data_IF_581460300997
#
_entry.id   IF_581460300997
#
_cell.length_a   1.000
_cell.length_b   1.000
_cell.length_c   1.000
_cell.angle_alpha   90.00
_cell.angle_beta   90.00
_cell.angle_gamma   90.00
#
_symmetry.space_group_name_H-M   'P 1'
#
loop_
_entity.id
_entity.type
_entity.pdbx_description
1 polymer ?
#
# COMPACT_ATOMS: atom_id res chain seq x y z
N UNK A 1 -7.61 -5.30 8.02
CA UNK A 1 -6.32 -4.68 7.86
C UNK A 1 -4.89 -5.44 7.35
N UNK A 2 -5.06 -6.63 6.90
CA UNK A 2 -3.86 -7.36 7.02
C UNK A 2 -3.78 -7.55 5.31
N UNK A 3 -4.71 -7.07 4.19
CA UNK A 3 -4.28 -7.49 2.54
C UNK A 3 -3.10 -6.67 1.94
N UNK A 4 -2.40 -6.08 2.74
CA UNK A 4 -1.48 -5.18 2.00
C UNK A 4 -0.35 -5.03 3.10
N UNK A 5 1.54 -4.93 2.25
CA UNK A 5 2.48 -4.63 3.01
C UNK A 5 3.08 -3.91 2.21
N UNK A 6 3.59 -2.51 3.17
CA UNK A 6 4.26 -1.29 2.64
C UNK A 6 5.41 -1.78 2.41
N UNK A 7 5.74 -1.72 1.16
CA UNK A 7 7.38 -1.93 0.73
C UNK A 7 8.38 -0.49 0.30
N UNK A 8 7.45 0.49 0.62
CA UNK A 8 8.14 2.00 0.10
C UNK A 8 7.04 2.75 0.46
N UNK A 9 7.87 4.02 0.16
CA UNK A 9 7.50 5.36 0.22
C UNK A 9 7.02 6.20 -1.15
N UNK A 10 6.11 6.91 -1.44
CA UNK A 10 6.56 7.46 -2.54
C UNK A 10 5.84 9.32 -1.65
N UNK A 11 6.62 10.39 -2.08
CA UNK A 11 6.03 11.50 -1.89
C UNK A 11 5.22 12.16 -2.46
N UNK A 12 4.73 12.35 -1.77
CA UNK A 12 2.87 13.17 -2.25
C UNK A 12 3.08 14.69 -1.73
N UNK A 13 2.56 15.70 -2.35
CA UNK A 13 2.10 16.97 -2.45
C UNK A 13 0.29 17.51 -1.67
N UNK A 14 -0.19 16.17 -2.03
CA UNK A 14 -1.48 16.31 -1.39
C UNK A 14 -1.63 15.71 -0.17
N UNK A 15 -2.06 16.60 0.98
CA UNK A 15 -2.12 15.80 2.46
C UNK A 15 -2.78 15.02 2.74
N UNK A 16 -4.05 15.25 1.39
CA UNK A 16 -5.21 14.03 1.82
C UNK A 16 -4.78 12.25 1.37
N UNK A 17 -3.23 12.09 1.01
CA UNK A 17 -2.53 11.27 0.32
C UNK A 17 -1.47 10.83 1.62
N UNK A 18 -1.44 11.37 2.37
CA UNK A 18 -0.32 10.90 3.48
C UNK A 18 -0.87 9.84 4.23
N UNK A 19 -0.16 8.93 4.29
CA UNK A 19 -0.33 7.60 5.28
C UNK A 19 -1.44 6.62 4.40
N UNK A 20 -1.81 7.10 3.04
CA UNK A 20 -2.26 6.56 2.08
C UNK A 20 -1.57 5.37 1.26
N UNK A 21 -2.74 4.09 0.92
CA UNK A 21 -1.86 3.72 -0.10
C UNK A 21 -1.92 4.55 -1.68
N UNK A 22 -0.74 4.74 -2.52
CA UNK A 22 -0.96 5.90 -3.96
C UNK A 22 -0.37 4.79 -5.03
N UNK A 23 -0.01 3.42 -4.80
CA UNK A 23 0.60 2.78 -6.12
C UNK A 23 0.66 0.89 -5.16
N UNK A 24 -0.31 0.51 -5.97
CA UNK A 24 0.30 -1.01 -6.16
C UNK A 24 1.52 -1.83 -7.21
N UNK A 25 2.33 -2.13 -6.13
CA UNK A 25 3.62 -2.29 -7.03
C UNK A 25 3.20 -4.05 -7.53
N UNK A 26 2.53 -4.50 -6.35
CA UNK A 26 2.73 -6.28 -6.79
C UNK A 26 1.14 -6.58 -6.15
N UNK A 27 -0.01 -7.30 -6.99
CA UNK A 27 -1.18 -7.48 -6.85
C UNK A 27 -1.07 -9.00 -5.42
N UNK A 28 -1.52 -8.51 -4.69
CA UNK A 28 -2.25 -9.40 -3.48
C UNK A 28 -2.96 -10.90 -3.72
N UNK A 29 -3.24 -12.04 -3.39
CA UNK A 29 -4.16 -12.94 -3.71
C UNK A 29 -4.76 -13.68 -2.12
N UNK A 30 -6.10 -13.92 -2.24
CA UNK A 30 -6.41 -14.82 -1.33
C UNK A 30 -7.36 -15.91 -1.66
N UNK A 31 -7.16 -16.87 -0.80
CA UNK A 31 -7.69 -17.76 -1.81
C UNK A 31 -9.40 -18.11 -0.43
N UNK A 32 -10.47 -18.01 -0.65
CA UNK A 32 -11.76 -17.86 0.56
C UNK A 32 -10.90 -16.80 1.41
N UNK A 33 -11.00 -17.25 2.54
CA UNK A 33 -10.05 -17.02 3.71
C UNK A 33 -8.11 -16.53 4.24
N UNK A 34 -8.38 -17.70 3.10
CA UNK A 34 -6.27 -17.74 3.59
C UNK A 34 -6.19 -16.74 2.79
N UNK A 35 -4.58 -15.92 3.06
CA UNK A 35 -4.36 -15.10 2.62
C UNK A 35 -3.07 -16.03 2.13
N UNK A 36 -2.84 -15.58 0.55
CA UNK A 36 -1.27 -16.29 -0.21
C UNK A 36 -0.79 -16.04 -0.22
N UNK A 37 -0.79 -13.98 -0.58
CA UNK A 37 0.13 -13.29 -0.19
C UNK A 37 -0.57 -11.68 -0.11
N UNK A 38 0.36 -10.78 0.30
CA UNK A 38 -0.41 -9.77 0.65
C UNK A 38 0.08 -8.83 -0.33
N UNK A 39 -0.61 -8.07 -1.44
CA UNK A 39 -0.14 -7.06 -2.18
C UNK A 39 0.86 -5.89 -1.57
N UNK A 40 1.76 -5.89 -2.45
CA UNK A 40 2.69 -5.06 -2.40
C UNK A 40 2.80 -3.36 -2.67
N UNK A 41 2.67 -2.57 -2.21
CA UNK A 41 2.23 -1.29 -2.25
C UNK A 41 3.17 -0.28 -1.61
N UNK A 42 2.94 0.95 -2.09
CA UNK A 42 3.62 1.85 -1.43
C UNK A 42 2.88 3.20 -1.02
N UNK A 43 2.99 3.65 0.15
CA UNK A 43 2.37 4.55 1.03
C UNK A 43 2.86 6.34 0.73
N UNK A 44 1.62 7.12 0.17
CA UNK A 44 2.08 8.33 0.76
C UNK A 44 2.62 9.10 1.58
N UNK A 45 4.07 9.86 1.50
CA UNK A 45 4.60 10.75 2.95
C UNK A 45 4.27 12.24 1.93
N UNK A 46 4.29 12.83 2.76
CA UNK A 46 3.87 14.34 2.59
C UNK A 46 4.88 14.97 2.42
N UNK A 47 5.46 16.05 1.59
CA UNK A 47 6.63 16.47 1.70
C UNK A 47 6.41 17.54 2.32
N UNK A 48 7.70 17.41 3.52
CA UNK A 48 7.98 18.26 4.38
C UNK A 48 8.55 19.57 3.80
#
# INVERSE_FOLDING_TARGET
PNLGEAVGIVEVADQAKDGLVVEEVQRGYRIGEQLVRPAQVRVGKLRS
#
